data_IF_409438680713
#
_entry.id   IF_409438680713
#
_cell.length_a   1.000
_cell.length_b   1.000
_cell.length_c   1.000
_cell.angle_alpha   90.00
_cell.angle_beta   90.00
_cell.angle_gamma   90.00
#
_symmetry.space_group_name_H-M   'P 1'
#
loop_
_entity.id
_entity.type
_entity.pdbx_description
1 polymer ?
#
# COMPACT_ATOMS: atom_id res chain seq x y z
N UNK A 1 4.26 -0.93 23.47
CA UNK A 1 3.84 -2.07 22.66
C UNK A 1 4.48 -2.88 22.46
N UNK A 2 4.29 -4.28 23.47
CA UNK A 2 4.78 -5.41 22.70
C UNK A 2 5.49 -5.53 21.56
N UNK A 3 6.39 -6.35 21.28
CA UNK A 3 6.67 -7.01 19.91
C UNK A 3 5.20 -8.01 19.44
N UNK A 4 4.67 -9.09 20.37
CA UNK A 4 4.32 -9.86 20.30
C UNK A 4 2.46 -9.49 19.80
N UNK A 5 2.53 -7.94 20.09
CA UNK A 5 0.79 -7.49 20.34
C UNK A 5 0.74 -6.68 18.91
N UNK A 6 2.01 -6.31 18.52
CA UNK A 6 2.77 -5.35 17.54
C UNK A 6 1.99 -6.86 15.87
N UNK A 7 2.89 -7.63 16.26
CA UNK A 7 2.60 -9.36 15.29
C UNK A 7 0.91 -9.15 15.11
N UNK A 8 0.52 -9.28 16.54
CA UNK A 8 -1.01 -9.73 16.42
C UNK A 8 -1.85 -8.86 15.65
N UNK A 9 -1.82 -7.45 15.49
CA UNK A 9 -2.20 -6.15 15.02
C UNK A 9 -1.90 -6.42 13.26
N UNK A 10 -0.85 -6.58 13.37
CA UNK A 10 -0.26 -7.33 11.78
C UNK A 10 -0.85 -7.91 10.77
N UNK A 11 -1.28 -9.04 11.74
CA UNK A 11 -2.20 -10.20 11.30
C UNK A 11 -3.61 -10.16 10.83
N UNK A 12 -4.30 -8.76 11.45
CA UNK A 12 -5.43 -8.34 11.19
C UNK A 12 -5.87 -8.20 9.29
N UNK A 13 -6.49 -8.84 9.06
CA UNK A 13 -7.26 -8.26 7.95
C UNK A 13 -7.08 -7.11 7.40
N UNK A 14 -7.03 -6.62 6.06
CA UNK A 14 -6.90 -5.56 5.12
C UNK A 14 -8.25 -4.65 4.85
N UNK A 15 -8.71 -3.80 5.47
CA UNK A 15 -10.01 -3.47 5.16
C UNK A 15 -9.95 -3.42 3.48
N UNK A 16 -11.20 -4.27 2.54
CA UNK A 16 -11.21 -4.18 1.49
C UNK A 16 -11.51 -3.08 0.20
N UNK A 17 -11.41 -1.69 1.09
CA UNK A 17 -11.72 0.05 0.74
C UNK A 17 -10.02 0.30 0.21
N UNK A 18 -9.06 -0.05 0.71
CA UNK A 18 -7.46 -0.06 0.46
C UNK A 18 -6.92 -1.13 -0.35
N UNK A 19 -7.65 -3.03 -0.87
CA UNK A 19 -7.33 -3.25 -1.51
C UNK A 19 -7.60 -3.13 -3.27
N UNK A 20 -6.42 -3.28 -4.14
CA UNK A 20 -6.58 -3.06 -5.90
C UNK A 20 -6.26 -4.21 -6.16
N UNK A 21 -7.02 -4.59 -7.64
CA UNK A 21 -7.03 -5.63 -8.38
C UNK A 21 -5.83 -4.89 -9.75
N UNK A 22 -4.77 -5.92 -10.03
CA UNK A 22 -4.02 -5.70 -11.12
C UNK A 22 -4.38 -6.73 -12.43
N UNK A 23 -4.50 -6.65 -13.26
CA UNK A 23 -4.65 -7.59 -14.18
C UNK A 23 -3.55 -8.38 -14.77
N UNK A 24 -3.47 -9.66 -14.32
CA UNK A 24 -2.27 -10.25 -14.33
C UNK A 24 -2.10 -11.16 -15.95
N UNK A 25 -1.50 -11.10 -16.42
CA UNK A 25 -1.12 -11.80 -17.90
C UNK A 25 0.00 -13.12 -17.42
N UNK A 26 -0.12 -14.45 -17.78
CA UNK A 26 0.30 -15.46 -17.88
C UNK A 26 0.11 -15.68 -19.47
N UNK A 27 1.92 -16.11 -19.91
CA UNK A 27 2.27 -16.46 -21.19
C UNK A 27 1.34 -15.79 -22.40
N UNK A 28 1.41 -14.07 -22.07
CA UNK A 28 0.68 -13.24 -22.98
C UNK A 28 -0.93 -13.60 -23.06
N UNK A 29 -1.44 -14.29 -22.41
CA UNK A 29 -3.38 -14.39 -21.96
C UNK A 29 -3.46 -13.92 -20.43
N UNK A 30 -4.80 -13.63 -20.63
CA UNK A 30 -5.25 -12.73 -19.34
C UNK A 30 -5.75 -14.08 -18.83
N UNK A 31 -4.89 -13.44 -17.63
CA UNK A 31 -5.09 -14.44 -15.82
C UNK A 31 -6.38 -14.11 -15.28
N UNK A 32 -6.20 -14.16 -13.70
CA UNK A 32 -7.22 -13.89 -12.77
C UNK A 32 -6.34 -12.38 -12.08
N UNK A 33 -7.41 -11.74 -11.59
CA UNK A 33 -6.81 -10.52 -11.28
C UNK A 33 -5.97 -10.83 -9.96
N UNK A 34 -5.27 -10.00 -9.70
CA UNK A 34 -4.23 -9.81 -8.51
C UNK A 34 -4.69 -9.22 -7.44
N UNK A 35 -5.53 -9.68 -6.51
CA UNK A 35 -5.65 -8.57 -5.37
C UNK A 35 -4.24 -8.33 -4.88
N UNK A 36 -3.60 -6.87 -4.51
CA UNK A 36 -2.70 -6.50 -3.45
C UNK A 36 -3.14 -4.72 -3.01
N UNK A 37 -2.24 -5.09 -1.97
CA UNK A 37 -1.92 -3.69 -1.10
C UNK A 37 -1.22 -2.58 -1.96
N UNK A 38 -1.29 -1.07 -2.35
CA UNK A 38 -0.04 -0.57 -2.30
C UNK A 38 0.73 -0.10 -1.44
N UNK A 39 2.13 0.08 -1.99
CA UNK A 39 2.97 0.71 -1.30
C UNK A 39 2.77 1.93 -0.29
N UNK A 40 2.11 2.66 -0.13
CA UNK A 40 1.50 4.17 0.74
C UNK A 40 0.55 3.31 1.53
N UNK A 41 -0.56 2.37 1.47
CA UNK A 41 -1.15 2.01 2.08
C UNK A 41 -0.42 1.16 3.03
N UNK A 42 0.63 0.21 2.74
CA UNK A 42 1.13 -0.19 3.18
C UNK A 42 1.67 0.19 4.71
N UNK A 43 2.29 1.24 4.11
CA UNK A 43 3.27 2.79 5.01
C UNK A 43 2.33 2.63 6.12
N UNK A 44 0.51 3.22 6.22
CA UNK A 44 0.03 3.63 6.70
C UNK A 44 -0.25 2.50 7.69
N UNK A 45 -0.64 1.57 7.21
CA UNK A 45 -0.81 0.21 8.29
C UNK A 45 0.38 -0.09 9.34
N UNK A 46 1.35 0.07 8.77
CA UNK A 46 2.60 0.19 9.64
C UNK A 46 2.93 1.15 11.01
N UNK A 47 2.13 2.15 10.57
CA UNK A 47 2.03 3.71 11.28
C UNK A 47 0.86 3.49 12.05
N UNK A 48 -0.14 3.01 11.69
CA UNK A 48 -0.83 2.50 12.57
C UNK A 48 -1.28 1.06 13.58
N UNK A 49 -0.31 0.29 13.01
CA UNK A 49 -0.48 -1.11 13.92
C UNK A 49 0.69 -1.28 14.66
N UNK A 50 2.28 -1.00 13.98
CA UNK A 50 3.29 -1.01 14.65
C UNK A 50 4.08 0.34 15.21
N UNK A 51 3.26 1.22 14.74
CA UNK A 51 4.23 2.76 15.40
C UNK A 51 5.67 3.06 14.94
N UNK A 52 6.89 2.53 15.80
CA UNK A 52 7.90 2.81 15.20
C UNK A 52 8.69 1.69 14.46
N UNK A 53 8.83 2.06 12.99
CA UNK A 53 9.42 0.58 12.14
C UNK A 53 10.47 1.56 11.11
N UNK A 54 11.43 1.03 10.77
CA UNK A 54 12.68 1.76 9.64
C UNK A 54 12.67 0.85 8.21
N UNK A 55 12.68 1.07 7.09
CA UNK A 55 13.29 0.47 6.14
C UNK A 55 14.22 0.58 5.62
N UNK A 56 15.54 -0.06 5.22
CA UNK A 56 16.71 -0.03 4.50
C UNK A 56 17.09 -0.82 3.80
N UNK A 57 17.12 -0.36 2.64
CA UNK A 57 17.70 -0.83 0.89
C UNK A 57 19.40 -1.78 1.48
N UNK A 58 19.76 -2.70 1.45
CA UNK A 58 20.41 -3.36 2.03
C UNK A 58 21.40 -3.36 0.71
N UNK A 59 20.99 -3.77 -0.28
CA UNK A 59 21.79 -3.96 -1.38
C UNK A 59 20.93 -3.98 -2.79
N UNK A 60 21.26 -3.55 -3.66
CA UNK A 60 20.58 -3.42 -5.08
C UNK A 60 21.87 -3.57 -5.98
N UNK A 61 20.96 -4.95 -7.08
CA UNK A 61 21.61 -5.45 -8.15
C UNK A 61 20.92 -5.42 -9.27
N UNK A 62 22.07 -4.86 -10.53
CA UNK A 62 21.51 -4.48 -11.71
C UNK A 62 22.28 -6.11 -12.38
N UNK A 63 21.17 -6.46 -13.64
CA UNK A 63 21.66 -6.89 -14.67
C UNK A 63 21.69 -6.46 -15.51
N UNK A 64 21.72 -6.99 -16.60
CA UNK A 64 21.13 -6.44 -18.19
C UNK A 64 20.01 -6.37 -18.55
N UNK A 65 18.68 -7.22 -17.83
CA UNK A 65 17.50 -7.31 -18.33
C UNK A 65 16.40 -6.55 -16.37
N UNK A 66 17.22 -7.17 -15.58
CA UNK A 66 16.32 -6.97 -14.44
C UNK A 66 17.12 -6.14 -13.13
N UNK A 67 16.61 -5.10 -12.02
CA UNK A 67 16.77 -5.07 -10.97
C UNK A 67 16.77 -5.69 -9.91
N UNK A 68 17.09 -6.27 -8.88
CA UNK A 68 16.90 -6.66 -8.07
C UNK A 68 17.09 -6.33 -6.52
N UNK A 69 16.21 -5.55 -5.41
CA UNK A 69 16.58 -4.67 -4.53
C UNK A 69 16.64 -5.65 -3.23
N UNK A 70 17.20 -5.61 -2.29
CA UNK A 70 17.27 -6.41 -1.33
C UNK A 70 17.10 -5.58 0.00
N UNK A 71 16.50 -5.15 0.82
CA UNK A 71 15.83 -4.56 1.58
C UNK A 71 15.51 -5.46 3.02
N UNK A 72 15.80 -4.25 4.20
CA UNK A 72 15.44 -5.11 5.37
C UNK A 72 14.19 -4.25 6.08
N UNK A 73 13.31 -4.70 6.94
CA UNK A 73 12.00 -3.93 7.51
C UNK A 73 12.94 -4.29 8.88
N UNK A 74 12.61 -3.27 9.84
CA UNK A 74 12.79 -3.35 11.15
C UNK A 74 11.48 -2.61 12.03
N UNK A 75 10.91 -3.31 12.81
CA UNK A 75 10.16 -2.82 14.14
C UNK A 75 10.87 -3.00 15.39
N UNK A 76 10.49 -1.74 15.34
CA UNK A 76 11.12 -1.47 17.00
C UNK A 76 9.74 -1.67 18.41
N UNK A 77 9.58 -2.43 18.78
CA UNK A 77 9.21 -2.22 20.21
C UNK A 77 9.66 -2.03 21.67
N UNK A 78 8.65 -2.00 22.54
CA UNK A 78 9.40 -1.57 24.17
C UNK A 78 10.65 -2.69 24.50
N UNK A 79 10.30 -4.36 24.26
CA UNK A 79 10.67 -5.07 24.65
C UNK A 79 11.92 -5.07 23.67
N UNK A 80 12.18 -5.50 22.29
CA UNK A 80 12.43 -5.67 21.51
C UNK A 80 12.46 -4.71 20.03
N UNK A 81 13.61 -5.25 18.99
CA UNK A 81 13.80 -5.06 17.80
C UNK A 81 13.37 -6.06 16.81
N UNK A 82 12.46 -6.05 16.07
CA UNK A 82 12.33 -7.50 15.10
C UNK A 82 12.85 -6.90 13.50
N UNK A 83 13.70 -7.77 12.38
CA UNK A 83 14.17 -7.42 11.41
C UNK A 83 13.59 -8.58 10.34
N UNK A 84 13.06 -7.79 9.67
CA UNK A 84 12.63 -9.31 8.40
C UNK A 84 13.51 -8.39 6.62
N UNK A 85 14.28 -9.38 6.62
CA UNK A 85 14.59 -8.77 5.06
C UNK A 85 13.72 -9.19 3.98
N UNK A 86 13.45 -9.01 2.18
CA UNK A 86 12.99 -9.59 1.28
C UNK A 86 13.98 -8.55 -0.05
N UNK A 87 13.07 -9.54 -1.03
CA UNK A 87 14.01 -9.21 -2.16
C UNK A 87 12.74 -9.09 -3.11
N UNK A 88 13.02 -7.51 -3.71
CA UNK A 88 11.95 -6.86 -5.32
C UNK A 88 12.63 -7.24 -6.21
N UNK A 89 11.86 -7.72 -7.33
CA UNK A 89 12.40 -7.77 -8.78
C UNK A 89 12.14 -6.99 -10.15
N UNK A 90 12.43 -6.15 -11.08
CA UNK A 90 11.40 -5.46 -11.82
C UNK A 90 12.93 -5.69 -13.08
N UNK A 91 11.51 -5.77 -14.41
CA UNK A 91 12.17 -5.35 -15.77
C UNK A 91 12.84 -4.41 -16.05
N UNK A 92 13.92 -3.72 -16.42
CA UNK A 92 14.66 -2.32 -17.00
C UNK A 92 13.79 -1.99 -17.87
N UNK A 93 13.40 -3.07 -18.80
CA UNK A 93 12.42 -2.37 -20.03
C UNK A 93 10.97 -2.64 -19.14
N UNK A 94 10.44 -2.44 -18.16
CA UNK A 94 9.26 -2.25 -17.79
C UNK A 94 7.65 -1.27 -18.07
N UNK A 95 6.95 -1.70 -19.08
CA UNK A 95 6.27 -0.70 -19.52
C UNK A 95 4.90 -0.31 -18.50
N UNK A 96 5.26 -0.71 -17.49
CA UNK A 96 4.58 -0.41 -16.09
C UNK A 96 4.98 1.52 -15.80
N UNK A 97 3.65 1.70 -14.59
CA UNK A 97 4.14 2.41 -14.41
C UNK A 97 4.97 3.15 -13.43
N UNK A 98 5.80 3.82 -12.77
CA UNK A 98 6.76 3.99 -11.60
C UNK A 98 8.26 3.24 -12.65
N UNK A 99 9.18 3.79 -12.23
CA UNK A 99 10.21 3.58 -12.22
C UNK A 99 10.95 2.16 -12.01
N UNK A 100 11.65 1.09 -12.64
CA UNK A 100 11.91 -0.07 -12.07
C UNK A 100 12.58 -0.62 -10.99
N UNK A 101 13.31 1.07 -10.29
CA UNK A 101 13.70 0.88 -8.95
C UNK A 101 12.88 1.03 -7.54
N UNK A 102 11.99 1.91 -8.24
CA UNK A 102 10.62 1.98 -7.15
C UNK A 102 9.51 0.61 -7.22
N UNK A 103 9.31 0.17 -8.45
CA UNK A 103 9.14 -1.28 -8.49
C UNK A 103 9.26 -2.02 -7.69
N UNK A 104 10.78 -1.92 -7.88
CA UNK A 104 11.69 -3.15 -7.11
C UNK A 104 11.92 -3.01 -5.87
N UNK A 105 11.90 -1.90 -4.69
CA UNK A 105 12.26 -1.48 -3.84
C UNK A 105 10.37 -1.97 -3.28
N UNK A 106 9.24 -1.23 -3.35
CA UNK A 106 7.92 -1.40 -3.30
C UNK A 106 7.70 -3.12 -3.06
N UNK A 107 8.10 -4.07 -4.47
CA UNK A 107 7.96 -4.92 -3.79
C UNK A 107 8.77 -5.67 -2.77
N UNK A 108 10.19 -5.51 -2.53
CA UNK A 108 10.96 -6.03 -1.65
C UNK A 108 10.19 -5.68 0.15
N UNK A 109 9.64 -4.56 -0.19
CA UNK A 109 9.10 -3.68 1.06
C UNK A 109 7.88 -4.57 1.44
N UNK A 110 6.89 -4.64 0.81
CA UNK A 110 6.01 -5.55 1.10
C UNK A 110 6.28 -6.70 0.81
N UNK A 111 7.03 -7.72 0.55
CA UNK A 111 7.45 -8.86 1.26
C UNK A 111 7.97 -9.17 2.30
N UNK A 112 8.77 -8.25 2.93
CA UNK A 112 9.45 -7.61 4.20
C UNK A 112 8.26 -7.62 5.04
N UNK A 113 6.97 -6.60 4.96
CA UNK A 113 5.60 -6.83 5.58
C UNK A 113 5.02 -7.95 5.39
N UNK A 114 4.97 -9.03 4.66
CA UNK A 114 4.08 -10.18 4.50
C UNK A 114 5.18 -11.41 5.82
N UNK A 115 6.31 -10.55 6.01
CA UNK A 115 6.93 -11.74 6.91
C UNK A 115 6.30 -11.54 8.26
N UNK A 116 6.26 -10.25 8.79
CA UNK A 116 5.56 -10.23 9.56
C UNK A 116 4.11 -10.22 9.86
N UNK A 117 3.48 -10.65 9.14
CA UNK A 117 2.17 -11.55 8.95
C UNK A 117 1.01 -10.09 8.05
N UNK A 118 1.90 -9.10 7.96
CA UNK A 118 0.55 -7.91 7.36
C UNK A 118 0.34 -7.99 5.88
N UNK A 119 -0.45 -8.42 5.58
CA UNK A 119 -1.43 -8.78 4.34
C UNK A 119 -1.05 -9.82 3.60
N UNK A 120 -0.14 -10.79 4.55
CA UNK A 120 0.36 -12.08 4.19
C UNK A 120 -0.52 -12.95 3.59
N UNK A 121 -2.19 -12.82 3.96
CA UNK A 121 -2.87 -13.63 3.09
C UNK A 121 -3.68 -13.21 1.74
N UNK A 122 -3.15 -12.71 0.95
CA UNK A 122 -3.11 -11.96 0.04
C UNK A 122 -2.21 -12.83 -1.23
N UNK A 123 -1.39 -13.55 -0.69
CA UNK A 123 -0.27 -14.19 -1.34
C UNK A 123 -0.73 -15.73 -1.63
N UNK A 124 -2.08 -16.01 -0.25
CA UNK A 124 -2.83 -17.19 -0.43
C UNK A 124 -3.98 -17.49 -0.64
N UNK A 125 -4.41 -18.13 -2.04
CA UNK A 125 -5.34 -18.04 -2.51
C UNK A 125 -6.57 -18.34 -2.27
N UNK A 126 -6.77 -19.63 -1.41
CA UNK A 126 -7.64 -19.82 -0.47
C UNK A 126 -8.04 -18.93 0.82
N UNK A 127 -6.92 -18.75 1.17
CA UNK A 127 -7.29 -17.26 2.37
C UNK A 127 -7.97 -16.28 1.85
N UNK A 128 -7.49 -15.48 0.96
CA UNK A 128 -7.89 -14.61 0.23
C UNK A 128 -9.38 -14.38 -0.47
N UNK A 129 -9.75 -15.78 -0.67
CA UNK A 129 -11.00 -15.44 -1.23
C UNK A 129 -11.94 -15.85 0.12
N UNK A 130 -11.39 -16.49 1.03
CA UNK A 130 -12.58 -16.63 2.36
C UNK A 130 -12.69 -14.89 2.95
N UNK A 131 -11.32 -14.00 2.99
CA UNK A 131 -11.43 -12.68 3.48
C UNK A 131 -12.55 -12.05 2.95
N UNK A 132 -12.29 -12.29 1.34
CA UNK A 132 -12.92 -11.32 0.65
C UNK A 132 -14.87 -11.91 1.02
N UNK A 133 -14.77 -12.37 0.93
CA UNK A 133 -16.35 -13.13 1.15
C UNK A 133 -16.89 -12.66 2.43
N UNK A 134 -16.13 -12.83 3.76
CA UNK A 134 -16.15 -11.60 4.76
C UNK A 134 -16.55 -10.84 4.85
N UNK A 135 -15.70 -9.78 4.24
CA UNK A 135 -15.76 -8.45 4.14
C UNK A 135 -17.26 -8.21 3.34
N UNK A 136 -17.88 -8.98 2.44
CA UNK A 136 -19.34 -8.90 1.08
C UNK A 136 -20.17 -8.48 2.83
N UNK A 137 -20.16 -10.10 3.78
CA UNK A 137 -20.85 -10.39 4.36
C UNK A 137 -21.49 -9.20 5.61
N UNK A 138 -20.31 -8.65 5.78
CA UNK A 138 -20.30 -7.20 7.04
C UNK A 138 -20.93 -5.50 6.66
N UNK A 139 -21.23 -6.06 4.99
CA UNK A 139 -21.88 -4.11 4.75
C UNK A 139 -23.09 -4.28 5.69
N UNK A 140 -23.29 -3.30 6.58
CA UNK A 140 -24.08 -3.04 7.09
C UNK A 140 -25.61 -2.18 6.15
N UNK A 141 -26.56 -3.23 6.10
CA UNK A 141 -27.56 -3.05 5.41
C UNK A 141 -28.41 -1.62 5.47
N UNK A 142 -27.55 -0.92 6.47
CA UNK A 142 -28.30 0.59 6.42
C UNK A 142 -27.36 1.34 5.53
N UNK A 143 -26.98 1.68 4.05
CA UNK A 143 -27.30 3.18 3.35
C UNK A 143 -28.04 4.05 3.67
N UNK A 144 -27.88 5.13 4.65
CA UNK A 144 -29.04 6.44 4.62
C UNK A 144 -28.13 6.94 2.93
N UNK A 145 -29.45 7.16 2.14
CA UNK A 145 -29.12 8.08 1.37
C UNK A 145 -28.25 9.42 1.61
N UNK A 146 -27.13 9.66 0.93
CA UNK A 146 -26.82 10.47 0.83
C UNK A 146 -27.55 11.73 0.57
N UNK A 147 -28.16 12.84 1.34
CA UNK A 147 -28.50 13.82 0.90
C UNK A 147 -27.42 14.71 0.86
N UNK A 148 -27.53 15.14 -0.58
CA UNK A 148 -26.40 16.27 -1.08
C UNK A 148 -25.87 17.58 0.14
N UNK A 149 -24.33 17.28 0.47
CA UNK A 149 -23.53 18.09 0.96
C UNK A 149 -23.00 19.08 0.01
N UNK A 150 -24.11 20.52 0.13
CA UNK A 150 -23.23 21.36 -0.62
C UNK A 150 -21.68 21.99 -0.13
N UNK A 151 -21.02 21.56 -0.83
CA UNK A 151 -19.58 22.16 -0.99
C UNK A 151 -19.11 23.37 -0.88
N UNK A 152 -19.60 23.82 0.29
CA UNK A 152 -19.03 25.53 0.45
C UNK A 152 -17.84 25.25 1.22
N UNK A 153 -16.68 25.68 0.35
CA UNK A 153 -15.50 25.70 0.91
C UNK A 153 -15.73 26.46 2.06
N UNK A 154 -14.95 26.16 3.40
CA UNK A 154 -14.85 27.28 4.08
C UNK A 154 -13.60 28.22 4.19
N UNK A 155 -14.31 29.61 4.28
CA UNK A 155 -13.79 31.07 4.02
C UNK A 155 -12.05 31.06 4.34
N UNK A 156 -11.86 29.89 5.35
CA UNK A 156 -10.68 30.18 6.33
C UNK A 156 -9.43 29.17 5.62
N UNK A 157 -9.72 28.34 4.62
CA UNK A 157 -8.80 27.71 3.92
C UNK A 157 -8.03 28.36 2.98
N UNK A 158 -7.48 30.03 3.34
CA UNK A 158 -7.16 30.74 1.86
C UNK A 158 -6.24 32.03 2.45
N UNK A 159 -5.37 31.07 3.43
CA UNK A 159 -4.06 32.04 3.35
C UNK A 159 -2.95 31.48 3.70
N UNK A 160 -2.10 31.14 2.93
CA UNK A 160 -1.08 31.02 3.06
C UNK A 160 0.02 30.54 1.59
N UNK A 161 -0.71 30.41 0.25
CA UNK A 161 0.05 30.77 -0.90
C UNK A 161 -0.53 32.24 -0.90
N UNK A 162 0.46 32.78 -1.40
CA UNK A 162 0.42 34.69 -1.94
C UNK A 162 0.12 34.31 -3.78
N UNK A 163 -0.81 33.53 -3.89
CA UNK A 163 -1.69 33.47 -5.38
C UNK A 163 -2.96 33.83 -4.94
N UNK A 164 -3.45 34.94 -5.91
CA UNK A 164 -4.74 35.36 -6.27
C UNK A 164 -6.14 34.10 -6.29
N UNK A 165 -7.11 34.07 -6.03
CA UNK A 165 -7.90 33.27 -6.34
C UNK A 165 -8.52 32.83 -7.64
N UNK A 166 -8.03 33.92 -8.71
CA UNK A 166 -8.19 34.13 -10.13
C UNK A 166 -6.78 33.49 -11.09
N UNK A 167 -5.79 33.61 -10.07
CA UNK A 167 -4.47 32.99 -10.70
C UNK A 167 -4.70 31.19 -10.95
N UNK A 168 -5.14 30.84 -9.16
CA UNK A 168 -5.11 29.21 -9.65
C UNK A 168 -6.06 28.90 -10.05
N UNK A 169 -7.70 29.51 -10.77
CA UNK A 169 -8.52 29.20 -11.60
C UNK A 169 -7.52 29.10 -13.05
N UNK A 170 -6.74 30.24 -13.57
CA UNK A 170 -6.00 30.28 -14.69
C UNK A 170 -5.50 28.83 -14.75
N UNK A 171 -4.64 28.38 -13.36
CA UNK A 171 -3.94 27.95 -13.39
C UNK A 171 -4.08 26.12 -13.60
N UNK A 172 -5.46 26.00 -13.29
CA UNK A 172 -6.06 24.70 -13.56
C UNK A 172 -6.82 24.33 -14.73
N UNK A 173 -7.33 25.86 -15.38
CA UNK A 173 -8.23 25.90 -16.72
C UNK A 173 -9.71 25.52 -16.11
N UNK A 174 -9.81 26.04 -15.36
CA UNK A 174 -11.22 26.36 -14.84
C UNK A 174 -12.01 27.70 -14.89
N UNK A 175 -13.12 27.75 -15.73
CA UNK A 175 -13.65 28.66 -15.74
C UNK A 175 -13.84 29.38 -14.38
#
# INVERSE_FOLDING_TARGET
MLIAEILLKLKQPIPSSILRKKDSFIKGKKGKPITYISWFDTCNLLDERAGLWSWHIDNVIHTETRLIVYGTLTIIAEDKELSMSATGTEELNCSTYGDPSSNAEAMAFKRACAKFGLARYLYDKELRDTYTEQSTLEKPTNVVPMTTVNKTVPESWTRDCGISLQEWKMAKGLR
#
